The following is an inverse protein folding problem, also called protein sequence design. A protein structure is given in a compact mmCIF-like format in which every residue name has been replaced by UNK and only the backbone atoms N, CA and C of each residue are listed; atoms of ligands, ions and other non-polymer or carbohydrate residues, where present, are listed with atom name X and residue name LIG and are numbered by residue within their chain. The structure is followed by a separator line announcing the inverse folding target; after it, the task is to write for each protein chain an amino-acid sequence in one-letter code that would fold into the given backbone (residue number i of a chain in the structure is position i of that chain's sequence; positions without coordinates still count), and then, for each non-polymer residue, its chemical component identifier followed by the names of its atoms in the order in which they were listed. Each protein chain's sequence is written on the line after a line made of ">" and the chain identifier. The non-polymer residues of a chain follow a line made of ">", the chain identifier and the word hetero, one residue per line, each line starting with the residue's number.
data_IF_747716196759
#
_entry.id   IF_747716196759
#
_cell.length_a   1.000
_cell.length_b   1.000
_cell.length_c   1.000
_cell.angle_alpha   90.00
_cell.angle_beta   90.00
_cell.angle_gamma   90.00
#
_symmetry.space_group_name_H-M   'P 1'
#
loop_
_entity.id
_entity.type
_entity.pdbx_description
1 polymer ?
#
# COMPACT_ATOMS: atom_id res chain seq x y z
N UNK A 1 23.39 -16.18 -5.63
CA UNK A 1 22.83 -15.08 -5.29
C UNK A 1 21.54 -14.87 -5.73
N UNK A 2 20.78 -15.09 -4.97
CA UNK A 2 19.13 -14.97 -4.92
C UNK A 2 19.04 -13.97 -6.11
N UNK A 3 18.41 -14.12 -6.97
CA UNK A 3 17.64 -12.63 -7.57
C UNK A 3 16.58 -12.46 -6.91
N UNK A 4 16.02 -11.62 -5.53
CA UNK A 4 15.45 -11.25 -5.10
C UNK A 4 15.39 -9.84 -5.65
N UNK A 5 14.36 -10.25 -7.41
CA UNK A 5 13.93 -8.76 -8.12
C UNK A 5 13.60 -7.43 -7.15
N UNK A 6 14.37 -6.76 -7.71
CA UNK A 6 14.44 -5.00 -6.93
C UNK A 6 13.32 -4.60 -7.26
N UNK A 7 11.91 -5.21 -7.69
CA UNK A 7 10.88 -4.67 -8.06
C UNK A 7 10.18 -4.37 -6.61
N UNK A 8 10.45 -3.42 -6.21
CA UNK A 8 9.73 -2.62 -4.76
C UNK A 8 8.38 -2.76 -4.77
N UNK A 9 7.47 -3.47 -5.72
CA UNK A 9 6.20 -3.71 -6.00
C UNK A 9 5.73 -4.17 -4.57
N UNK A 10 5.40 -3.68 -4.01
CA UNK A 10 4.97 -4.29 -1.92
C UNK A 10 3.31 -4.42 -2.06
N UNK A 11 2.98 -5.52 -3.40
CA UNK A 11 1.58 -6.00 -2.63
C UNK A 11 1.61 -6.36 -0.72
N UNK A 12 -0.09 -5.94 -0.32
CA UNK A 12 0.14 -6.23 0.58
C UNK A 12 -1.78 -7.00 0.79
N UNK A 13 -2.12 -8.07 0.94
CA UNK A 13 -3.56 -8.19 1.16
C UNK A 13 -4.27 -7.81 2.83
N UNK A 14 -5.28 -6.89 2.59
CA UNK A 14 -5.31 -6.42 3.46
C UNK A 14 -6.21 -7.26 4.51
N UNK A 15 -5.90 -7.21 5.60
CA UNK A 15 -6.70 -7.91 7.22
C UNK A 15 -7.18 -7.46 7.51
N UNK A 16 -8.21 -8.36 8.79
CA UNK A 16 -9.63 -7.69 9.23
C UNK A 16 -8.97 -6.78 10.17
N UNK A 17 -9.25 -5.22 10.26
CA UNK A 17 -8.27 -3.55 11.32
C UNK A 17 -7.94 -3.60 10.63
N UNK A 18 -7.39 -3.64 9.24
CA UNK A 18 -6.38 -2.79 8.53
C UNK A 18 -6.82 -1.69 7.87
N UNK A 19 -6.27 -0.56 7.98
CA UNK A 19 -7.02 0.77 7.76
C UNK A 19 -5.53 0.89 6.57
N UNK A 20 -6.20 2.03 5.33
CA UNK A 20 -5.15 2.25 4.37
C UNK A 20 -3.93 3.19 4.79
N UNK A 21 -4.07 4.22 6.18
CA UNK A 21 -2.88 4.86 6.80
C UNK A 21 -2.46 4.04 7.32
N UNK A 22 -2.44 2.77 8.33
CA UNK A 22 -2.14 2.42 8.72
C UNK A 22 -1.25 1.04 8.07
N UNK A 23 -1.68 0.38 6.87
CA UNK A 23 -0.66 -0.06 6.30
C UNK A 23 0.24 0.67 5.53
N UNK A 24 -0.07 2.21 5.35
CA UNK A 24 1.03 3.19 4.53
C UNK A 24 2.12 3.45 5.34
N UNK A 25 1.78 3.70 6.72
CA UNK A 25 2.38 4.09 7.94
C UNK A 25 3.56 2.50 7.76
N UNK A 26 2.69 1.57 8.14
CA UNK A 26 4.00 0.48 8.18
C UNK A 26 4.77 0.35 7.31
N UNK A 27 4.80 0.35 6.11
CA UNK A 27 5.18 0.11 5.00
C UNK A 27 6.28 1.79 4.57
N UNK A 28 6.06 2.63 4.47
CA UNK A 28 6.32 4.07 4.25
C UNK A 28 7.09 4.58 5.54
N UNK A 29 6.61 4.19 7.05
CA UNK A 29 6.71 4.84 7.90
C UNK A 29 6.41 6.19 8.05
N UNK A 30 5.25 6.33 7.11
CA UNK A 30 4.25 7.48 7.36
C UNK A 30 2.86 7.85 6.66
N UNK A 31 2.25 7.86 6.97
CA UNK A 31 0.65 7.68 7.10
C UNK A 31 0.10 8.29 6.13
N UNK A 32 0.96 9.56 5.85
CA UNK A 32 0.30 10.79 4.51
C UNK A 32 0.34 10.33 2.98
N UNK A 33 0.68 8.96 2.95
CA UNK A 33 0.96 8.29 1.50
C UNK A 33 -0.39 7.75 1.59
N UNK A 34 -1.04 7.44 2.31
CA UNK A 34 -2.55 6.74 1.98
C UNK A 34 -3.25 7.24 1.17
N UNK A 35 -3.04 8.68 0.55
CA UNK A 35 -4.16 9.58 -0.37
C UNK A 35 -3.51 8.83 -1.65
N UNK A 36 -2.27 8.62 -1.67
CA UNK A 36 -1.25 8.24 -3.13
C UNK A 36 -1.44 6.73 -3.28
N UNK A 37 -1.46 6.05 -2.27
CA UNK A 37 -1.76 4.51 -2.25
C UNK A 37 -3.57 4.39 -2.85
N UNK A 38 -4.23 5.26 -2.47
CA UNK A 38 -5.22 5.18 -3.28
C UNK A 38 -5.82 5.63 -3.93
N UNK A 39 -5.04 6.51 -5.15
CA UNK A 39 -5.00 6.79 -5.90
C UNK A 39 -4.42 5.50 -7.43
N UNK A 40 -3.34 5.24 -6.39
CA UNK A 40 -3.07 4.15 -8.05
C UNK A 40 -3.37 2.74 -7.28
N UNK A 41 -3.85 2.40 -6.66
CA UNK A 41 -5.00 1.21 -6.51
C UNK A 41 -6.66 1.68 -6.61
N UNK A 42 -7.15 2.85 -7.46
CA UNK A 42 -8.29 2.92 -7.36
C UNK A 42 -9.26 3.14 -6.58
N UNK A 43 -8.78 3.43 -5.38
CA UNK A 43 -9.43 2.91 -4.21
C UNK A 43 -10.62 4.20 -4.50
N UNK A 44 -11.81 4.05 -4.95
CA UNK A 44 -13.00 4.74 -4.37
C UNK A 44 -13.41 5.31 -2.48
N UNK A 45 -13.28 4.15 -1.95
CA UNK A 45 -13.81 3.95 -0.77
C UNK A 45 -12.73 3.23 -0.05
N UNK A 46 -11.55 4.36 0.21
CA UNK A 46 -10.38 3.72 0.80
C UNK A 46 -10.93 3.96 2.50
N UNK A 47 -12.32 4.02 2.89
CA UNK A 47 -11.94 4.40 4.27
C UNK A 47 -12.72 3.04 4.70
N UNK A 48 -13.25 2.29 3.67
CA UNK A 48 -13.75 1.12 3.92
C UNK A 48 -12.98 -0.26 2.77
N UNK A 49 -12.02 -0.33 3.27
CA UNK A 49 -11.04 -1.69 2.81
C UNK A 49 -11.69 -2.92 2.89
N UNK A 50 -11.97 -4.24 2.12
CA UNK A 50 -12.09 -5.32 2.05
C UNK A 50 -10.96 -6.16 2.22
N UNK A 51 -11.42 -6.97 3.64
CA UNK A 51 -10.20 -7.88 3.93
C UNK A 51 -10.21 -8.94 2.97
N UNK A 52 -8.57 -9.15 2.49
CA UNK A 52 -8.68 -10.15 1.31
C UNK A 52 -8.47 -9.75 -0.34
N UNK A 53 -8.25 -8.44 -0.06
CA UNK A 53 -8.07 -7.41 -1.46
C UNK A 53 -6.68 -7.69 -1.31
N UNK A 54 -5.58 -7.13 -2.36
CA UNK A 54 -4.60 -6.57 -2.58
C UNK A 54 -4.32 -5.38 -3.10
N UNK A 55 -3.69 -4.70 -1.86
CA UNK A 55 -3.46 -3.30 -2.55
C UNK A 55 -1.98 -3.42 -2.85
N UNK A 56 -1.45 -2.46 -3.68
CA UNK A 56 0.16 -2.24 -4.27
C UNK A 56 0.17 -0.79 -3.59
N UNK A 57 1.72 -1.28 -3.08
CA UNK A 57 2.51 -0.06 -2.55
C UNK A 57 3.59 0.33 -3.45
N UNK A 58 3.63 1.80 -4.24
CA UNK A 58 4.52 1.68 -4.83
C UNK A 58 5.63 2.30 -3.95
N UNK A 59 6.85 2.15 -3.97
CA UNK A 59 7.96 2.85 -3.62
C UNK A 59 7.64 4.25 -3.83
N UNK A 60 8.21 4.83 -2.36
CA UNK A 60 8.24 6.58 -2.52
C UNK A 60 8.86 7.72 -3.02
N UNK A 61 10.07 6.52 -3.56
CA UNK A 61 11.03 7.28 -4.86
C UNK A 61 10.28 7.40 -6.32
N UNK A 62 8.93 7.04 -6.09
CA UNK A 62 8.31 7.47 -7.31
C UNK A 62 7.00 8.12 -7.03
N UNK A 63 6.74 8.23 -5.72
CA UNK A 63 5.72 9.04 -5.29
C UNK A 63 6.17 10.79 -5.10
N UNK A 64 7.32 10.76 -5.43
CA UNK A 64 7.93 12.29 -5.16
C UNK A 64 8.25 12.71 -6.34
#
# INVERSE_FOLDING_TARGET
>A
MKKNSPDLTHKRTIQDGDTLPLMTERIYGDSKYYLEVAKVNNLINFRQLVPGEELYFPPIEKIS
#
